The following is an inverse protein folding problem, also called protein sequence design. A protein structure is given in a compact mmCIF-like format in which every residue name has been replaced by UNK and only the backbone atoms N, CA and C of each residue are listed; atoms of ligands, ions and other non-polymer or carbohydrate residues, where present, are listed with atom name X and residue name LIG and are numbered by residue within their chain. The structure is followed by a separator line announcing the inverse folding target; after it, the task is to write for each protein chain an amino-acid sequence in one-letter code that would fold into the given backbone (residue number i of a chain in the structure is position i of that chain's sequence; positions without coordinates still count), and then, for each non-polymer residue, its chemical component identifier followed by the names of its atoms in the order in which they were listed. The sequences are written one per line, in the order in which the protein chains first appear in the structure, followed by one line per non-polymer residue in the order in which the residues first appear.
data_IF_904486609299
#
_entry.id   IF_904486609299
#
_cell.length_a   1.000
_cell.length_b   1.000
_cell.length_c   1.000
_cell.angle_alpha   90.00
_cell.angle_beta   90.00
_cell.angle_gamma   90.00
#
_symmetry.space_group_name_H-M   'P 1'
#
loop_
_entity.id
_entity.type
_entity.pdbx_description
1 polymer ?
#
# COMPACT_ATOMS: atom_id res chain seq x y z
N UNK A 1 19.58 -3.56 4.66
CA UNK A 1 19.72 -3.71 3.95
C UNK A 1 18.63 -4.52 3.18
N UNK A 2 18.10 -4.18 1.79
CA UNK A 2 17.11 -4.42 0.87
C UNK A 2 16.97 -6.33 0.59
N UNK A 3 17.02 -6.55 1.56
CA UNK A 3 16.67 -8.16 1.80
C UNK A 3 15.64 -9.08 0.58
N UNK A 4 14.89 -7.99 0.21
CA UNK A 4 13.23 -8.06 -0.45
C UNK A 4 13.59 -7.68 -2.22
N UNK A 5 14.20 -7.10 -2.58
CA UNK A 5 14.38 -5.66 -3.68
C UNK A 5 13.41 -4.93 -3.69
N UNK A 6 13.16 -4.39 -3.21
CA UNK A 6 12.19 -3.16 -3.11
C UNK A 6 13.25 -2.07 -3.89
N UNK A 7 12.26 -1.58 -5.21
CA UNK A 7 13.26 -0.10 -5.56
C UNK A 7 12.49 0.72 -5.91
N UNK A 8 12.16 1.33 -5.09
CA UNK A 8 10.73 2.26 -5.14
C UNK A 8 11.53 3.64 -5.64
N UNK A 9 11.06 4.33 -6.89
CA UNK A 9 10.86 5.42 -8.06
C UNK A 9 10.22 6.58 -6.96
N UNK A 10 8.84 6.34 -6.23
CA UNK A 10 8.06 7.56 -5.60
C UNK A 10 8.08 8.61 -6.26
N UNK A 11 7.58 9.17 -7.48
CA UNK A 11 7.28 9.98 -9.08
C UNK A 11 5.71 10.67 -8.61
N UNK A 12 4.81 9.91 -7.79
CA UNK A 12 3.89 10.09 -7.32
C UNK A 12 4.14 11.08 -5.99
N UNK A 13 4.76 10.82 -5.39
CA UNK A 13 5.66 11.17 -3.40
C UNK A 13 5.89 12.48 -4.23
N UNK A 14 6.60 13.18 -5.11
CA UNK A 14 7.44 14.24 -5.40
C UNK A 14 6.70 15.16 -6.25
N UNK A 15 4.98 14.74 -6.40
CA UNK A 15 4.08 15.91 -6.74
C UNK A 15 3.63 16.69 -5.87
N UNK A 16 2.95 17.80 -6.08
CA UNK A 16 2.96 18.91 -5.28
C UNK A 16 1.90 18.32 -4.01
N UNK A 17 1.74 18.71 -2.61
CA UNK A 17 1.14 18.64 -1.43
C UNK A 17 -0.39 18.81 -2.02
N UNK A 18 -0.93 19.27 -3.02
CA UNK A 18 -2.40 19.32 -3.00
C UNK A 18 -2.68 17.63 -3.85
N UNK A 19 -1.92 17.29 -4.25
CA UNK A 19 -2.30 15.59 -4.77
C UNK A 19 -1.91 14.26 -3.36
N UNK A 20 -1.55 14.85 -2.48
CA UNK A 20 -1.29 13.33 -1.81
C UNK A 20 -1.38 14.53 -0.20
N UNK A 21 -1.55 13.57 0.78
CA UNK A 21 -1.16 13.70 2.17
C UNK A 21 -0.08 12.25 2.87
N UNK A 22 0.90 12.75 3.56
CA UNK A 22 1.90 12.05 3.75
C UNK A 22 1.33 11.20 5.15
N UNK A 23 1.26 10.19 4.77
CA UNK A 23 0.68 8.82 5.85
C UNK A 23 1.00 8.07 6.20
N UNK A 24 1.49 7.32 7.43
CA UNK A 24 1.53 5.98 7.89
C UNK A 24 0.99 5.05 8.43
N UNK A 25 0.86 3.63 8.05
CA UNK A 25 -0.13 2.46 8.43
C UNK A 25 -0.57 2.96 10.00
N UNK A 26 -1.54 2.42 10.57
CA UNK A 26 -1.58 2.57 12.07
C UNK A 26 -1.57 1.16 12.49
N UNK A 27 0.01 0.87 13.20
CA UNK A 27 -0.09 -0.40 13.89
C UNK A 27 -1.14 -1.29 14.28
N UNK A 28 -1.15 -2.81 14.28
CA UNK A 28 -1.64 -2.91 14.42
C UNK A 28 -0.78 -4.60 15.65
N UNK A 29 -2.03 -5.31 16.48
CA UNK A 29 -1.26 -6.24 17.23
C UNK A 29 -1.45 -7.44 16.58
N UNK A 30 -0.18 -8.35 16.02
CA UNK A 30 -0.22 -9.28 16.29
C UNK A 30 -0.32 -10.00 14.62
N UNK A 31 0.13 -9.21 13.72
CA UNK A 31 -0.08 -9.66 12.31
C UNK A 31 0.15 -11.06 11.85
N UNK A 32 -0.72 -11.40 10.64
CA UNK A 32 -0.21 -12.82 10.48
C UNK A 32 -0.20 -12.58 8.72
N UNK A 33 0.19 -13.23 8.07
CA UNK A 33 -0.38 -14.01 6.78
C UNK A 33 -1.24 -14.66 6.45
N UNK A 34 -2.11 -13.96 6.10
CA UNK A 34 -3.38 -15.07 5.48
C UNK A 34 -2.96 -16.08 3.98
N UNK A 35 -2.83 -14.74 3.34
CA UNK A 35 -2.28 -15.21 2.14
C UNK A 35 -1.31 -14.22 0.94
N UNK A 36 -0.14 -15.34 0.55
CA UNK A 36 0.98 -14.52 0.12
C UNK A 36 0.64 -15.29 -1.48
N UNK A 37 0.56 -14.20 -2.76
CA UNK A 37 1.14 -14.57 -3.87
C UNK A 37 1.96 -14.33 -4.44
N UNK A 38 2.85 -15.64 -3.95
CA UNK A 38 4.15 -16.03 -4.95
C UNK A 38 4.68 -15.74 -6.39
N UNK A 39 3.61 -15.78 -7.28
CA UNK A 39 3.60 -15.45 -8.45
C UNK A 39 3.68 -14.24 -9.24
N UNK A 40 2.67 -13.23 -8.32
CA UNK A 40 3.27 -11.75 -8.37
C UNK A 40 4.15 -11.16 -7.32
N UNK A 41 5.11 -11.87 -6.74
CA UNK A 41 6.21 -11.58 -6.10
C UNK A 41 6.90 -12.10 -7.03
N UNK A 42 7.43 -13.02 -7.59
CA UNK A 42 7.88 -13.01 -8.42
C UNK A 42 8.18 -12.25 -10.00
N UNK A 43 6.96 -11.97 -10.65
CA UNK A 43 6.74 -10.93 -11.64
C UNK A 43 7.08 -9.51 -11.19
N UNK A 44 7.28 -9.27 -10.04
CA UNK A 44 7.60 -7.70 -9.37
C UNK A 44 8.86 -7.63 -8.99
N UNK A 45 9.85 -9.37 -9.06
CA UNK A 45 10.95 -9.38 -8.64
C UNK A 45 11.59 -9.36 -7.33
N UNK A 46 10.46 -9.59 -6.52
CA UNK A 46 10.44 -9.56 -5.04
C UNK A 46 10.60 -10.81 -4.35
N UNK A 47 11.69 -10.94 -3.28
CA UNK A 47 12.19 -11.97 -3.02
C UNK A 47 12.21 -12.46 -1.66
N UNK A 48 11.03 -13.01 -1.16
CA UNK A 48 10.19 -13.14 0.20
C UNK A 48 10.94 -14.68 0.83
N UNK A 49 12.19 -15.47 0.57
CA UNK A 49 12.70 -16.28 0.81
C UNK A 49 13.80 -16.33 1.64
N UNK A 50 14.14 -15.03 1.72
CA UNK A 50 14.82 -14.38 2.83
C UNK A 50 14.47 -13.98 4.11
N UNK A 51 13.24 -13.95 4.57
CA UNK A 51 12.60 -13.41 5.38
C UNK A 51 11.91 -14.30 5.91
N UNK A 52 11.46 -14.44 7.42
CA UNK A 52 10.76 -15.22 7.80
C UNK A 52 9.15 -14.47 7.43
N UNK A 53 8.21 -15.28 8.30
CA UNK A 53 6.73 -14.92 8.38
C UNK A 53 6.38 -13.79 9.85
N UNK A 54 6.92 -13.79 10.54
CA UNK A 54 7.08 -13.30 11.11
C UNK A 54 7.15 -11.20 10.36
N UNK A 55 8.55 -11.32 10.04
CA UNK A 55 8.75 -10.26 9.32
C UNK A 55 8.08 -9.48 8.25
N UNK A 56 7.39 -10.50 7.54
CA UNK A 56 6.79 -10.50 5.88
C UNK A 56 5.39 -9.81 6.49
N UNK A 57 4.85 -10.17 7.71
CA UNK A 57 3.68 -9.94 8.60
C UNK A 57 3.92 -8.51 8.88
N UNK A 58 4.77 -8.32 9.91
CA UNK A 58 4.98 -6.89 10.33
C UNK A 58 5.17 -5.74 8.82
N UNK A 59 5.72 -6.36 7.71
CA UNK A 59 6.05 -5.28 6.54
C UNK A 59 4.35 -5.08 6.16
N UNK A 60 3.49 -6.65 5.73
CA UNK A 60 2.65 -6.49 4.71
C UNK A 60 1.35 -5.88 5.94
N UNK A 61 1.40 -5.78 7.00
CA UNK A 61 0.70 -5.26 7.82
C UNK A 61 0.66 -4.01 8.13
N UNK A 62 1.85 -2.82 7.70
CA UNK A 62 2.36 -1.78 7.68
C UNK A 62 3.14 -1.63 8.93
N UNK A 63 3.25 -2.39 10.04
CA UNK A 63 3.85 -1.97 11.19
C UNK A 63 5.40 -1.48 10.72
N UNK A 64 6.04 -2.36 9.45
CA UNK A 64 7.40 -2.00 9.40
C UNK A 64 7.25 -1.56 7.79
N UNK A 65 7.55 -0.39 7.35
CA UNK A 65 7.24 0.16 5.82
C UNK A 65 8.78 -0.63 5.09
N UNK A 66 8.61 -0.80 3.77
CA UNK A 66 9.94 -1.22 3.16
C UNK A 66 10.73 -0.49 2.75
N UNK A 67 11.63 -0.63 2.92
CA UNK A 67 13.22 0.45 2.41
C UNK A 67 12.73 1.40 1.21
N UNK A 68 12.77 2.20 1.07
CA UNK A 68 12.51 2.99 0.14
C UNK A 68 11.39 3.97 0.06
N UNK A 69 10.55 3.21 1.01
CA UNK A 69 9.12 3.68 0.41
C UNK A 69 8.80 5.32 0.94
N UNK A 70 7.68 5.49 0.55
CA UNK A 70 7.09 7.53 0.90
C UNK A 70 5.47 6.88 1.28
N UNK A 71 5.55 6.60 2.00
CA UNK A 71 3.78 6.15 2.33
C UNK A 71 2.67 7.56 2.20
N UNK A 72 1.84 7.73 1.20
CA UNK A 72 0.75 8.61 1.22
C UNK A 72 -0.73 8.43 1.10
N UNK A 73 -1.33 8.44 1.13
CA UNK A 73 -2.86 9.15 0.59
C UNK A 73 -2.91 9.80 -0.62
N UNK A 74 -3.20 9.72 -1.36
CA UNK A 74 -3.95 10.10 -2.82
C UNK A 74 -5.03 11.15 -2.18
N UNK A 75 -4.64 12.29 -3.02
CA UNK A 75 -6.19 13.14 -3.24
C UNK A 75 -6.36 13.52 -4.72
N UNK A 76 -7.72 12.94 -5.04
CA UNK A 76 -8.60 13.06 -6.54
C UNK A 76 -9.88 13.73 -6.24
N UNK A 77 -10.26 13.91 -7.25
CA UNK A 77 -11.75 13.82 -7.19
C UNK A 77 -12.55 13.21 -8.90
N UNK A 78 -13.67 13.28 -9.12
CA UNK A 78 -14.26 12.13 -9.89
C UNK A 78 -15.80 12.52 -9.38
N UNK A 79 -16.33 11.58 -10.37
CA UNK A 79 -18.08 11.97 -10.42
C UNK A 79 -18.45 10.86 -9.92
N UNK A 80 -19.30 11.13 -8.25
CA UNK A 80 -19.23 10.47 -7.53
C UNK A 80 -20.87 10.34 -6.55
N UNK A 81 -21.78 10.22 -6.43
CA UNK A 81 -23.04 10.38 -6.02
C UNK A 81 -23.87 11.10 -6.55
N UNK A 82 -23.74 11.10 -8.06
CA UNK A 82 -24.65 12.30 -8.91
C UNK A 82 -23.92 13.39 -8.86
N UNK A 83 -22.87 13.81 -8.32
CA UNK A 83 -22.04 15.12 -8.47
C UNK A 83 -20.68 15.12 -8.93
N UNK A 84 -19.74 16.31 -8.86
CA UNK A 84 -18.21 16.06 -8.64
C UNK A 84 -18.21 16.06 -7.57
N UNK A 85 -17.18 15.59 -6.84
CA UNK A 85 -16.83 15.31 -5.53
C UNK A 85 -15.23 15.11 -5.45
N UNK A 86 -14.49 16.24 -4.55
CA UNK A 86 -13.30 15.89 -3.80
C UNK A 86 -13.40 14.43 -2.46
N UNK A 87 -12.58 13.50 -3.67
CA UNK A 87 -12.66 12.46 -2.63
C UNK A 87 -10.96 12.03 -2.33
N UNK A 88 -10.36 11.33 -2.41
CA UNK A 88 -9.08 10.66 -1.71
C UNK A 88 -8.83 9.09 -1.17
N UNK A 89 -8.17 8.62 -1.11
CA UNK A 89 -7.44 7.37 -0.28
C UNK A 89 -8.38 7.36 0.83
N UNK A 90 -9.23 6.97 1.14
CA UNK A 90 -9.93 6.97 2.70
C UNK A 90 -9.41 5.28 3.28
N UNK A 91 -9.03 4.52 2.43
CA UNK A 91 -8.54 3.23 3.45
C UNK A 91 -7.35 2.94 2.80
N UNK A 92 -6.49 3.19 1.59
CA UNK A 92 -5.60 3.19 0.83
C UNK A 92 -4.26 4.02 1.28
N UNK A 93 -3.19 2.98 1.08
CA UNK A 93 -1.99 3.85 1.69
C UNK A 93 -1.34 3.82 0.09
N UNK A 94 -1.11 4.47 -0.24
CA UNK A 94 0.30 4.32 -1.66
C UNK A 94 1.48 4.09 -0.85
N UNK A 95 3.11 3.17 -1.20
CA UNK A 95 3.93 3.09 -0.69
C UNK A 95 5.15 3.60 -1.28
N UNK A 96 4.54 3.35 -3.01
CA UNK A 96 5.57 4.50 -3.67
C UNK A 96 5.10 3.28 -5.29
N UNK A 97 5.65 4.02 -6.37
CA UNK A 97 6.20 2.62 -7.19
C UNK A 97 7.49 2.17 -7.82
N UNK A 98 7.18 0.75 -7.23
CA UNK A 98 8.29 -0.55 -7.52
C UNK A 98 8.29 -0.45 -9.03
N UNK A 99 9.61 0.03 -9.07
CA UNK A 99 10.34 -0.25 -10.51
C UNK A 99 11.01 -2.33 -10.84
N UNK A 100 10.03 -2.81 -11.26
CA UNK A 100 10.37 -4.09 -11.90
C UNK A 100 12.35 -4.27 -11.92
N UNK A 101 12.35 -5.58 -12.25
CA UNK A 101 13.53 -5.98 -13.38
C UNK A 101 13.50 -5.66 -14.50
N UNK A 102 12.04 -5.90 -15.20
CA UNK A 102 11.41 -5.64 -16.74
C UNK A 102 11.44 -4.09 -17.12
N UNK A 103 12.10 -3.26 -15.89
CA UNK A 103 11.56 -1.83 -15.81
C UNK A 103 10.69 -1.15 -16.35
N UNK A 104 9.37 -1.70 -15.71
CA UNK A 104 8.35 -1.79 -15.37
C UNK A 104 7.69 -0.98 -14.24
N UNK A 105 7.23 -0.23 -14.30
CA UNK A 105 6.90 0.73 -12.71
C UNK A 105 5.42 -0.41 -11.97
N UNK A 106 4.92 -0.38 -10.98
CA UNK A 106 3.82 -0.99 -10.12
C UNK A 106 3.60 -0.02 -8.66
N UNK A 107 2.34 0.55 -8.84
CA UNK A 107 2.37 1.01 -7.48
C UNK A 107 1.86 -0.12 -6.32
N UNK A 108 2.71 0.28 -5.64
CA UNK A 108 2.50 -1.30 -4.21
C UNK A 108 1.73 0.29 -3.58
N UNK A 109 0.49 -0.80 -3.01
CA UNK A 109 -0.33 0.32 -2.12
C UNK A 109 -0.97 -0.69 -0.86
N UNK A 110 -1.44 -0.28 0.26
CA UNK A 110 -1.94 -1.15 1.40
C UNK A 110 -3.58 -0.83 1.32
N UNK A 111 -4.29 -1.36 1.37
CA UNK A 111 -6.06 -1.19 1.46
C UNK A 111 -6.37 -2.14 2.97
N UNK A 112 -6.80 -0.56 3.69
CA UNK A 112 -7.47 -1.06 4.79
C UNK A 112 -6.47 -1.25 5.77
N UNK A 113 -5.39 -0.80 5.88
CA UNK A 113 -3.93 -0.37 6.93
C UNK A 113 -4.30 0.61 8.06
N UNK A 114 -5.38 1.88 7.57
CA UNK A 114 -5.59 2.20 8.92
C UNK A 114 -6.59 3.80 8.43
N UNK A 115 -6.52 5.18 9.45
CA UNK A 115 -7.22 6.24 8.95
C UNK A 115 -6.42 6.91 8.14
N UNK A 116 -6.79 7.07 7.18
CA UNK A 116 -6.43 8.59 6.18
C UNK A 116 -7.00 10.19 6.43
N UNK A 117 -6.35 10.98 6.13
CA UNK A 117 -7.03 12.51 5.97
C UNK A 117 -8.15 12.12 5.09
N UNK A 118 -8.63 11.34 4.68
CA UNK A 118 -9.76 10.93 3.61
C UNK A 118 -10.73 9.86 3.68
N UNK A 119 -10.28 9.41 4.58
CA UNK A 119 -11.11 8.66 5.45
C UNK A 119 -12.76 8.84 6.12
N UNK A 120 -13.07 10.26 5.66
CA UNK A 120 -13.86 10.90 6.46
C UNK A 120 -14.48 10.16 8.16
N UNK A 121 -15.90 9.39 8.14
CA UNK A 121 -15.68 9.02 9.45
C UNK A 121 -15.36 7.51 9.77
N UNK A 122 -15.43 7.13 8.88
CA UNK A 122 -14.48 5.95 8.92
C UNK A 122 -13.19 5.27 9.48
N UNK A 123 -13.09 4.28 9.62
CA UNK A 123 -11.51 3.70 10.70
C UNK A 123 -10.36 3.53 9.36
N UNK A 124 -10.51 3.22 8.47
CA UNK A 124 -9.25 2.93 7.00
C UNK A 124 -9.28 1.65 6.96
N UNK A 125 -10.32 0.70 7.80
CA UNK A 125 -9.95 -0.76 7.82
C UNK A 125 -10.80 -1.28 6.82
N UNK A 126 -10.25 -2.68 6.41
CA UNK A 126 -11.15 -3.52 5.71
C UNK A 126 -11.28 -4.78 5.96
N UNK A 127 -12.51 -5.17 5.97
CA UNK A 127 -12.46 -6.88 6.33
C UNK A 127 -12.02 -7.27 5.46
N UNK A 128 -11.51 -8.91 5.90
CA UNK A 128 -11.17 -9.98 5.09
C UNK A 128 -11.32 -10.78 3.37
N UNK A 129 -13.09 -10.76 3.88
CA UNK A 129 -13.63 -11.01 2.84
C UNK A 129 -13.53 -10.49 1.41
N UNK A 130 -13.87 -8.85 1.49
CA UNK A 130 -13.51 -7.82 0.30
C UNK A 130 -12.56 -7.99 0.22
N UNK A 131 -11.17 -8.53 0.36
CA UNK A 131 -9.76 -8.09 0.28
C UNK A 131 -9.67 -9.87 0.02
N UNK A 132 -10.08 -10.39 0.25
CA UNK A 132 -9.96 -12.05 -0.79
C UNK A 132 -10.63 -12.35 -1.92
N UNK A 133 -11.95 -11.31 -2.21
CA UNK A 133 -12.50 -10.98 -3.27
C UNK A 133 -11.81 -10.17 -4.87
N UNK A 134 -10.45 -9.27 -3.36
CA UNK A 134 -9.67 -9.21 -4.82
C UNK A 134 -8.44 -9.37 -5.15
N UNK A 135 -8.34 -10.39 -4.58
CA UNK A 135 -7.37 -11.41 -4.97
C UNK A 135 -7.45 -12.39 -6.34
N UNK A 136 -8.87 -12.65 -5.90
CA UNK A 136 -9.82 -14.22 -6.80
C UNK A 136 -9.60 -13.29 -8.32
#
# INVERSE_FOLDING_TARGET
MNKINWNFDNTYFNLSKSFRESINPTPVKDPKIVLLNNNLAKSLNLDFSKINDNELSEIFSGNSLPTGSNSIAQAYAGHQFGHFTMLGDGRAILLGEHVSSSNKKYDIQFKGSGKTAFSRNGDGRAALGPMLREYI
#
